data_IF_554561223443
#
_entry.id   IF_554561223443
#
_cell.length_a   1.000
_cell.length_b   1.000
_cell.length_c   1.000
_cell.angle_alpha   90.00
_cell.angle_beta   90.00
_cell.angle_gamma   90.00
#
_symmetry.space_group_name_H-M   'P 1'
#
loop_
_entity.id
_entity.type
_entity.pdbx_description
1 polymer ?
#
# COMPACT_ATOMS: atom_id res chain seq x y z
N UNK A 1 15.99 -5.44 26.57
CA UNK A 1 15.90 -5.34 25.26
C UNK A 1 14.25 -4.86 24.95
N UNK A 2 13.96 -4.41 24.21
CA UNK A 2 12.53 -4.33 23.73
C UNK A 2 12.46 -5.11 22.30
N UNK A 3 11.18 -5.47 23.17
CA UNK A 3 9.92 -6.27 22.29
C UNK A 3 9.01 -5.54 21.16
N UNK A 4 9.61 -5.65 19.52
CA UNK A 4 8.48 -4.81 18.70
C UNK A 4 7.25 -6.05 18.58
N UNK A 5 6.43 -5.16 18.42
CA UNK A 5 5.19 -6.23 17.56
C UNK A 5 4.49 -5.33 16.81
N UNK A 6 4.38 -6.05 15.66
CA UNK A 6 3.92 -5.42 14.55
C UNK A 6 2.45 -5.87 13.88
N UNK A 7 1.63 -5.63 13.94
CA UNK A 7 0.64 -6.04 12.85
C UNK A 7 0.54 -5.92 11.34
N UNK A 8 -0.17 -6.38 10.48
CA UNK A 8 -0.05 -6.17 9.18
C UNK A 8 -1.71 -6.13 8.71
N UNK A 9 -1.60 -4.75 7.70
CA UNK A 9 -3.23 -4.37 7.73
C UNK A 9 -2.91 -4.57 5.91
N UNK A 10 -4.03 -5.57 4.91
CA UNK A 10 -4.30 -5.34 3.68
C UNK A 10 -4.85 -4.02 2.79
N UNK A 11 -4.07 -3.69 2.03
CA UNK A 11 -4.19 -2.71 1.65
C UNK A 11 -4.86 -2.71 -0.15
N UNK A 12 -5.80 -2.74 -1.03
CA UNK A 12 -5.49 -2.21 -2.27
C UNK A 12 -5.59 -0.31 -2.74
N UNK A 13 -4.73 -0.16 -3.77
CA UNK A 13 -4.39 0.94 -4.39
C UNK A 13 -4.50 1.44 -5.58
N UNK A 14 -5.19 2.03 -6.57
CA UNK A 14 -5.23 2.07 -7.54
C UNK A 14 -4.45 3.94 -7.98
N UNK A 15 -3.96 4.00 -9.31
CA UNK A 15 -4.11 5.02 -9.90
C UNK A 15 -4.11 5.51 -11.38
N UNK A 16 -3.88 6.12 -11.78
CA UNK A 16 -4.45 6.30 -13.41
C UNK A 16 -3.10 6.65 -14.04
N UNK A 17 -1.84 7.02 -13.08
CA UNK A 17 -0.52 7.38 -13.29
C UNK A 17 0.56 6.89 -13.54
N UNK A 18 0.68 5.92 -12.43
CA UNK A 18 1.37 4.73 -12.28
C UNK A 18 1.87 3.66 -10.86
N UNK A 19 2.20 2.53 -10.98
CA UNK A 19 1.93 2.05 -9.86
C UNK A 19 3.20 2.92 -8.62
N UNK A 20 3.85 3.31 -8.86
CA UNK A 20 4.63 4.17 -7.81
C UNK A 20 3.37 5.48 -6.91
N UNK A 21 2.64 5.68 -8.16
CA UNK A 21 1.54 7.19 -7.20
C UNK A 21 0.71 6.64 -6.54
N UNK A 22 0.33 5.07 -6.90
CA UNK A 22 -0.67 3.97 -5.86
C UNK A 22 0.10 4.19 -5.11
N UNK A 23 0.98 3.62 -4.67
CA UNK A 23 1.96 3.09 -3.53
C UNK A 23 1.93 4.36 -2.70
N UNK A 24 2.38 5.53 -3.07
CA UNK A 24 1.78 6.54 -2.27
C UNK A 24 0.86 7.02 -1.98
N UNK A 25 -0.32 7.06 -2.82
CA UNK A 25 -1.01 7.16 -2.43
C UNK A 25 -1.93 6.77 -1.52
N UNK A 26 -1.57 5.40 -1.72
CA UNK A 26 -2.30 4.77 -0.66
C UNK A 26 -1.45 4.69 0.41
N UNK A 27 -0.19 4.95 0.65
CA UNK A 27 0.20 5.04 2.53
C UNK A 27 0.10 6.50 2.72
N UNK A 28 -0.92 7.16 2.09
CA UNK A 28 -0.90 8.93 2.28
C UNK A 28 -2.43 8.68 2.61
N UNK A 29 -3.20 8.09 1.95
CA UNK A 29 -4.36 7.84 2.94
C UNK A 29 -4.68 6.76 4.37
N UNK A 30 -3.98 5.46 4.03
CA UNK A 30 -3.92 4.43 5.41
C UNK A 30 -3.45 5.71 6.55
N UNK A 31 -2.23 6.57 6.43
CA UNK A 31 -1.50 7.19 7.41
C UNK A 31 -2.68 7.81 7.85
N UNK A 32 -3.71 8.46 7.49
CA UNK A 32 -4.28 8.86 7.95
C UNK A 32 -5.06 8.25 9.37
N UNK A 33 -5.20 7.01 9.13
CA UNK A 33 -6.23 6.19 10.64
C UNK A 33 -5.39 5.27 11.06
N UNK A 34 -3.99 4.77 10.51
CA UNK A 34 -2.55 4.26 11.56
C UNK A 34 -1.81 4.85 11.36
N UNK A 35 -1.53 4.59 12.67
CA UNK A 35 0.03 5.00 13.46
C UNK A 35 0.84 4.24 13.39
N UNK A 36 2.00 4.46 13.03
CA UNK A 36 3.26 3.73 13.45
C UNK A 36 3.72 2.76 12.01
N UNK A 37 3.43 3.06 10.81
CA UNK A 37 3.35 2.83 9.73
C UNK A 37 5.40 2.50 9.46
N UNK A 38 5.67 1.40 9.52
CA UNK A 38 6.78 1.13 9.56
C UNK A 38 7.47 0.44 8.38
N UNK A 39 7.06 -0.36 7.58
CA UNK A 39 6.47 -0.69 6.32
C UNK A 39 5.68 -1.05 5.20
N UNK A 40 6.20 -1.14 4.05
CA UNK A 40 5.25 -1.90 2.98
C UNK A 40 5.52 -2.92 2.05
N UNK A 41 4.58 -3.89 1.87
CA UNK A 41 5.06 -4.93 1.07
C UNK A 41 4.23 -4.94 0.16
N UNK A 42 4.54 -4.83 -1.28
CA UNK A 42 3.78 -4.51 -2.48
C UNK A 42 3.61 -6.42 -2.54
N UNK A 43 2.71 -6.72 -2.66
CA UNK A 43 2.59 -8.19 -3.13
C UNK A 43 2.39 -8.48 -4.53
N UNK A 44 1.57 -7.52 -4.93
CA UNK A 44 0.77 -8.03 -6.66
C UNK A 44 0.54 -6.29 -7.06
N UNK A 45 1.50 -6.52 -8.62
CA UNK A 45 1.50 -5.19 -9.10
C UNK A 45 0.68 -5.54 -10.92
N UNK A 46 -0.86 -4.75 -10.59
CA UNK A 46 -1.69 -5.41 -11.47
C UNK A 46 -1.80 -4.09 -12.21
N UNK A 47 -2.34 -4.06 -13.75
CA UNK A 47 -3.06 -3.43 -14.80
C UNK A 47 -4.11 -3.36 -15.22
N UNK A 48 -5.16 -2.43 -15.59
CA UNK A 48 -6.14 -2.86 -16.40
C UNK A 48 -5.77 -2.06 -17.79
N UNK A 49 -5.88 -3.35 -18.77
CA UNK A 49 -5.96 -2.76 -20.65
C UNK A 49 -6.99 -2.59 -20.95
N UNK A 50 -7.08 -1.34 -22.12
CA UNK A 50 -8.08 -1.16 -22.72
C UNK A 50 -7.73 -0.60 -24.43
N UNK A 51 -8.26 -1.40 -24.98
CA UNK A 51 -7.10 -0.53 -26.85
C UNK A 51 -5.87 -0.87 -26.57
N UNK A 52 -5.25 -1.38 -25.96
CA UNK A 52 -3.64 -1.60 -25.94
C UNK A 52 -3.32 -1.04 -25.21
N UNK A 53 -4.15 0.03 -24.29
CA UNK A 53 -2.98 1.04 -23.42
C UNK A 53 -3.75 0.45 -21.86
N UNK A 54 -2.56 0.93 -20.79
CA UNK A 54 -2.50 0.89 -19.37
C UNK A 54 -3.85 1.87 -19.14
N UNK A 55 -4.58 1.67 -18.58
CA UNK A 55 -5.69 2.87 -17.87
C UNK A 55 -5.92 2.62 -16.55
N UNK A 56 -5.35 1.60 -15.59
CA UNK A 56 -5.12 1.90 -14.68
C UNK A 56 -4.42 0.97 -14.08
N UNK A 57 -3.43 1.40 -12.69
CA UNK A 57 -2.63 0.87 -11.94
C UNK A 57 -2.86 0.22 -10.86
N UNK A 58 -2.53 -0.99 -10.19
CA UNK A 58 -3.45 -1.25 -9.67
C UNK A 58 -1.80 -2.13 -8.65
N UNK A 59 -2.52 -1.60 -6.82
CA UNK A 59 -1.06 -2.40 -6.20
C UNK A 59 -1.78 -2.48 -5.21
N UNK A 60 -1.47 -4.63 -4.66
CA UNK A 60 -2.02 -4.76 -3.02
C UNK A 60 -0.59 -4.93 -2.57
N UNK A 61 -0.95 -4.25 -1.09
CA UNK A 61 0.20 -4.44 -0.53
C UNK A 61 -0.46 -4.67 0.41
N UNK A 62 0.71 -4.79 1.56
CA UNK A 62 0.69 -5.43 2.97
C UNK A 62 1.12 -3.87 3.46
N UNK A 63 0.45 -3.38 4.59
CA UNK A 63 1.41 -2.10 5.40
C UNK A 63 1.38 -3.05 6.88
N UNK A 64 2.86 -2.82 7.80
CA UNK A 64 3.31 -3.43 8.77
C UNK A 64 3.62 -2.02 9.11
N UNK A 65 2.62 -2.28 11.19
CA UNK A 65 2.71 -1.63 11.65
C UNK A 65 2.67 -1.38 13.27
N UNK A 66 3.90 -0.59 13.76
CA UNK A 66 3.86 -0.88 15.44
C UNK A 66 2.45 -1.05 16.10
N UNK A 67 2.24 -1.67 17.30
CA UNK A 67 1.62 -1.39 18.00
C UNK A 67 2.17 -1.10 19.20
N UNK A 68 1.52 -0.17 19.58
CA UNK A 68 1.58 0.88 20.51
C UNK A 68 1.53 -0.58 21.82
N UNK A 69 2.03 -0.11 23.36
CA UNK A 69 2.07 -1.09 24.18
C UNK A 69 1.74 -0.10 25.49
#
# INVERSE_FOLDING_TARGET
MTTTVLKVSDLISTSDKSWQDAVEKGLDRASKTIRNIKGIDVTNWKAQVENGKIIEYRVVMKLAFEVEQ
#
